data_IF_229224382149
#
_entry.id   IF_229224382149
#
_cell.length_a   1.000
_cell.length_b   1.000
_cell.length_c   1.000
_cell.angle_alpha   90.00
_cell.angle_beta   90.00
_cell.angle_gamma   90.00
#
_symmetry.space_group_name_H-M   'P 1'
#
loop_
_entity.id
_entity.type
_entity.pdbx_description
1 polymer ?
#
# COMPACT_ATOMS: atom_id res chain seq x y z
N UNK A 1 -3.02 13.57 -13.86
CA UNK A 1 -4.02 14.36 -14.14
C UNK A 1 -5.65 14.36 -13.62
N UNK A 2 -6.18 15.27 -12.79
CA UNK A 2 -7.48 15.12 -12.56
C UNK A 2 -8.75 14.92 -13.56
N UNK A 3 -9.86 14.48 -13.54
CA UNK A 3 -10.41 15.04 -14.27
C UNK A 3 -10.99 16.34 -13.61
N UNK A 4 -12.17 16.35 -14.53
CA UNK A 4 -13.05 18.09 -14.33
C UNK A 4 -13.65 18.43 -12.89
N UNK A 5 -14.51 17.07 -12.50
CA UNK A 5 -15.31 17.23 -11.49
C UNK A 5 -14.21 16.37 -9.99
N UNK A 6 -13.26 16.00 -10.29
CA UNK A 6 -11.94 14.99 -9.15
C UNK A 6 -12.15 15.42 -8.43
N UNK A 7 -11.95 16.64 -7.83
CA UNK A 7 -11.98 18.02 -6.61
C UNK A 7 -12.99 17.85 -5.68
N UNK A 8 -14.29 18.28 -6.58
CA UNK A 8 -15.62 18.41 -6.28
C UNK A 8 -16.19 16.91 -5.48
N UNK A 9 -16.02 16.00 -6.52
CA UNK A 9 -16.24 14.47 -5.60
C UNK A 9 -16.15 14.49 -4.31
N UNK A 10 -14.49 14.64 -4.33
CA UNK A 10 -13.49 14.07 -3.10
C UNK A 10 -14.16 14.95 -2.14
N UNK A 11 -14.65 16.33 -2.17
CA UNK A 11 -14.68 17.09 -1.41
C UNK A 11 -16.54 16.58 -0.64
N UNK A 12 -17.20 16.47 -1.60
CA UNK A 12 -18.67 16.15 -1.63
C UNK A 12 -18.18 14.90 -0.78
N UNK A 13 -17.79 13.82 -0.68
CA UNK A 13 -18.02 12.19 -0.56
C UNK A 13 -16.77 12.62 0.65
N UNK A 14 -16.29 13.43 1.19
CA UNK A 14 -15.13 13.44 2.75
C UNK A 14 -16.18 14.42 3.36
N UNK A 15 -17.07 15.35 2.98
CA UNK A 15 -18.01 16.32 3.82
C UNK A 15 -18.85 15.63 3.94
N UNK A 16 -19.40 14.55 3.51
CA UNK A 16 -20.96 13.91 3.40
C UNK A 16 -20.81 12.77 4.58
N UNK A 17 -19.61 12.58 4.52
CA UNK A 17 -19.07 10.83 5.23
C UNK A 17 -18.37 11.42 6.50
N UNK A 18 -17.80 12.62 6.34
CA UNK A 18 -17.02 12.97 7.60
C UNK A 18 -15.32 12.21 7.55
N UNK A 19 -14.95 11.67 6.62
CA UNK A 19 -14.03 10.94 6.17
C UNK A 19 -12.76 12.49 6.68
N UNK A 20 -11.69 11.38 6.90
CA UNK A 20 -10.48 12.65 7.46
C UNK A 20 -9.62 12.36 5.98
N UNK A 21 -9.82 11.56 4.91
CA UNK A 21 -9.08 11.68 3.44
C UNK A 21 -10.21 11.32 2.12
N UNK A 22 -9.61 11.44 1.32
CA UNK A 22 -10.60 11.06 -0.19
C UNK A 22 -9.65 10.74 -1.06
N UNK A 23 -9.87 9.68 -1.89
CA UNK A 23 -9.09 8.96 -2.95
C UNK A 23 -10.27 8.72 -4.07
N UNK A 24 -9.39 8.74 -5.50
CA UNK A 24 -10.46 8.33 -6.50
C UNK A 24 -10.01 7.24 -7.10
N UNK A 25 -10.78 6.70 -8.21
CA UNK A 25 -9.93 6.16 -9.18
C UNK A 25 -8.72 6.66 -9.96
N UNK A 26 -7.47 5.71 -9.94
CA UNK A 26 -6.20 6.77 -10.43
C UNK A 26 -5.98 5.80 -11.78
N UNK A 27 -6.12 5.93 -13.08
CA UNK A 27 -6.19 5.61 -14.40
C UNK A 27 -4.73 5.57 -14.58
N UNK A 28 -4.11 4.33 -15.39
CA UNK A 28 -2.74 4.73 -15.90
C UNK A 28 -3.00 5.36 -17.42
N UNK A 29 -1.97 6.71 -17.40
CA UNK A 29 -2.22 7.57 -18.41
C UNK A 29 -1.99 7.30 -20.00
N UNK A 30 -1.39 6.32 -19.63
CA UNK A 30 -0.80 5.55 -21.44
C UNK A 30 -1.72 4.21 -21.68
N UNK A 31 -2.71 4.07 -20.93
CA UNK A 31 -3.63 2.68 -20.92
C UNK A 31 -5.19 3.35 -20.15
N UNK A 32 -5.63 4.13 -20.75
CA UNK A 32 -6.87 4.86 -19.86
C UNK A 32 -7.32 3.65 -19.35
N UNK A 33 -8.10 2.27 -19.90
CA UNK A 33 -8.53 1.40 -19.30
C UNK A 33 -7.74 0.37 -18.35
N UNK A 34 -6.59 0.94 -17.89
CA UNK A 34 -5.99 0.32 -16.50
C UNK A 34 -5.82 1.21 -15.47
N UNK A 35 -6.12 0.23 -14.08
CA UNK A 35 -5.94 0.93 -12.79
C UNK A 35 -4.62 0.74 -12.76
N UNK A 36 -4.20 1.97 -12.59
CA UNK A 36 -2.85 2.58 -11.74
C UNK A 36 -3.05 1.95 -10.11
N UNK A 37 -4.09 2.57 -9.54
CA UNK A 37 -4.26 2.46 -8.34
C UNK A 37 -6.15 3.07 -8.07
N UNK A 38 -6.16 2.70 -6.53
CA UNK A 38 -7.71 2.63 -6.69
C UNK A 38 -7.60 3.62 -4.70
N UNK A 39 -6.99 2.15 -4.15
CA UNK A 39 -6.68 2.45 -2.37
C UNK A 39 -5.75 1.56 -2.19
N UNK A 40 -5.33 1.84 -1.27
CA UNK A 40 -3.73 0.93 -0.79
C UNK A 40 -4.52 -0.32 0.34
N UNK A 41 -3.49 -1.37 0.00
CA UNK A 41 -3.57 -2.31 1.05
C UNK A 41 -2.19 -2.93 1.26
N UNK A 42 -1.76 -3.23 2.53
CA UNK A 42 -0.64 -3.85 3.21
C UNK A 42 -0.72 -5.56 3.91
N UNK A 43 0.16 -5.85 3.38
CA UNK A 43 0.20 -7.44 3.86
C UNK A 43 0.45 -7.95 5.14
N UNK A 44 0.81 -9.11 5.29
CA UNK A 44 1.40 -9.08 7.52
C UNK A 44 2.53 -9.27 7.00
N UNK A 45 3.18 -9.37 5.92
CA UNK A 45 4.60 -9.78 5.09
C UNK A 45 5.12 -8.16 5.07
N UNK A 46 4.38 -7.22 5.34
CA UNK A 46 4.96 -5.59 4.52
C UNK A 46 4.92 -5.07 3.11
N UNK A 47 4.45 -6.11 1.97
CA UNK A 47 4.46 -6.20 0.82
C UNK A 47 2.78 -5.23 0.58
N UNK A 48 2.99 -4.61 -0.12
CA UNK A 48 1.72 -3.70 -0.52
C UNK A 48 1.07 -3.88 -2.13
N UNK A 49 0.52 -3.63 -2.17
CA UNK A 49 -0.34 -3.69 -3.14
C UNK A 49 -1.51 -2.34 -3.26
N UNK A 50 -1.32 -1.33 -4.25
CA UNK A 50 -2.81 -0.84 -4.68
C UNK A 50 -3.55 -1.26 -5.10
N UNK A 51 -4.59 -1.24 -4.64
CA UNK A 51 -5.78 -2.13 -5.44
C UNK A 51 -6.03 -2.03 -6.88
N UNK A 52 -6.09 -3.09 -7.15
CA UNK A 52 -6.49 -2.84 -8.79
C UNK A 52 -5.47 -2.81 -9.68
N UNK A 53 -3.66 -2.05 -8.83
CA UNK A 53 -3.31 -1.97 -10.24
C UNK A 53 -2.78 -3.05 -10.97
N UNK A 54 -2.33 -2.41 -12.50
CA UNK A 54 -2.31 -3.51 -13.74
C UNK A 54 -3.43 -4.60 -13.72
N UNK A 55 -4.93 -4.24 -13.43
CA UNK A 55 -5.98 -4.48 -13.94
C UNK A 55 -6.46 -3.68 -14.60
N UNK A 56 -7.41 -4.21 -15.52
CA UNK A 56 -8.32 -3.25 -16.48
C UNK A 56 -9.44 -2.85 -15.42
N UNK A 57 -9.37 -1.65 -15.60
CA UNK A 57 -10.63 -0.94 -14.95
C UNK A 57 -12.61 -1.76 -15.41
N UNK A 58 -13.12 -1.45 -14.54
CA UNK A 58 -14.55 -2.62 -14.08
C UNK A 58 -15.52 -2.75 -13.42
N UNK A 59 -16.33 -3.18 -13.34
CA UNK A 59 -16.99 -3.30 -11.87
C UNK A 59 -17.01 -3.36 -10.81
N UNK A 60 -15.95 -4.05 -10.66
CA UNK A 60 -15.06 -4.64 -9.26
C UNK A 60 -14.67 -3.32 -8.95
N UNK A 61 -14.40 -2.39 -9.42
CA UNK A 61 -14.05 -0.78 -9.15
C UNK A 61 -14.79 -0.02 -8.76
N UNK A 62 -15.62 -0.04 -8.86
CA UNK A 62 -17.29 1.24 -8.94
C UNK A 62 -18.00 1.24 -8.40
N UNK A 63 -17.44 0.72 -7.14
CA UNK A 63 -18.39 0.95 -5.21
C UNK A 63 -17.50 1.99 -4.33
N UNK A 64 -18.08 2.84 -4.07
CA UNK A 64 -17.79 3.91 -2.62
C UNK A 64 -17.37 3.10 -1.64
N UNK A 65 -16.58 3.14 -0.81
CA UNK A 65 -16.60 2.25 0.14
C UNK A 65 -15.43 3.76 1.39
N UNK A 66 -15.71 3.07 2.29
CA UNK A 66 -14.52 3.75 3.41
C UNK A 66 -13.20 2.53 3.60
N UNK A 67 -11.88 3.29 3.64
CA UNK A 67 -10.75 3.03 3.20
C UNK A 67 -9.79 3.15 4.18
N UNK A 68 -8.93 2.52 4.56
CA UNK A 68 -7.98 2.92 5.72
C UNK A 68 -6.49 3.16 5.23
N UNK A 69 -6.13 2.86 4.21
CA UNK A 69 -5.14 3.67 3.47
C UNK A 69 -5.33 4.17 2.25
N UNK A 70 -4.87 5.20 1.58
CA UNK A 70 -5.00 6.01 -0.10
C UNK A 70 -3.40 6.00 0.00
N UNK A 71 -3.53 5.60 -1.77
CA UNK A 71 -2.07 6.67 -2.29
C UNK A 71 -2.20 7.96 -2.23
N UNK A 72 -1.25 8.33 -2.34
CA UNK A 72 -0.60 9.78 -2.08
C UNK A 72 -0.83 10.72 -3.54
N UNK A 73 -0.70 9.65 -4.30
CA UNK A 73 -0.64 9.47 -5.88
C UNK A 73 -1.90 10.74 -6.45
N UNK A 74 -2.88 10.56 -6.16
CA UNK A 74 -3.80 11.55 -6.26
C UNK A 74 -5.24 11.10 -5.11
N UNK A 75 -5.22 11.95 -3.91
CA UNK A 75 -5.56 12.43 -2.48
C UNK A 75 -5.75 13.87 -1.87
N UNK A 76 -7.19 13.52 -1.29
CA UNK A 76 -6.78 14.93 -0.71
C UNK A 76 -7.50 14.37 0.92
N UNK A 77 -6.70 15.50 1.87
CA UNK A 77 -6.54 15.00 3.24
C UNK A 77 -6.96 16.36 3.57
N UNK A 78 -7.34 16.36 4.50
CA UNK A 78 -7.89 17.15 5.60
C UNK A 78 -6.13 17.70 5.98
N UNK A 79 -6.12 19.08 6.66
CA UNK A 79 -5.20 19.55 6.90
C UNK A 79 -4.80 19.09 8.40
N UNK A 80 -5.67 19.31 8.92
CA UNK A 80 -6.05 18.99 10.25
C UNK A 80 -5.13 17.28 10.86
N UNK A 81 -5.55 16.32 9.66
CA UNK A 81 -4.61 15.16 9.96
C UNK A 81 -3.50 15.36 10.12
N UNK A 82 -2.55 15.55 9.20
CA UNK A 82 -1.09 16.18 9.89
C UNK A 82 -0.74 16.50 11.07
N UNK A 83 -1.18 17.94 11.78
CA UNK A 83 -0.97 18.09 12.93
C UNK A 83 -1.48 16.84 13.39
N UNK A 84 -2.32 16.36 13.93
CA UNK A 84 -2.89 14.54 14.47
C UNK A 84 -1.85 13.52 14.24
N UNK A 85 -1.25 13.36 12.88
CA UNK A 85 -0.60 11.93 12.98
C UNK A 85 0.85 12.66 12.61
N UNK A 86 0.93 13.28 12.33
CA UNK A 86 2.82 13.98 11.78
C UNK A 86 2.68 13.88 10.15
N UNK A 87 3.87 15.06 9.50
CA UNK A 87 3.91 14.47 8.45
C UNK A 87 4.35 12.74 7.80
N UNK A 88 4.78 12.97 6.39
CA UNK A 88 5.07 11.82 6.06
C UNK A 88 6.74 11.50 6.56
N UNK A 89 7.10 10.40 6.89
CA UNK A 89 8.19 9.75 7.27
C UNK A 89 9.52 9.96 6.46
N UNK A 90 10.72 11.05 6.74
CA UNK A 90 11.53 11.39 5.64
C UNK A 90 12.68 9.60 5.67
N UNK A 91 12.30 8.88 6.44
CA UNK A 91 13.45 8.00 6.60
C UNK A 91 12.86 7.21 5.49
N UNK A 92 11.54 7.13 5.23
CA UNK A 92 10.95 6.51 3.82
C UNK A 92 11.83 6.80 2.57
N UNK A 93 12.44 8.00 2.08
CA UNK A 93 12.14 8.97 1.25
C UNK A 93 11.00 8.84 0.08
N UNK A 94 10.74 7.70 -0.55
CA UNK A 94 9.97 7.61 -1.81
C UNK A 94 9.74 6.25 -1.49
N UNK A 95 8.45 5.68 -2.27
CA UNK A 95 7.75 4.58 -2.16
C UNK A 95 7.19 4.29 -0.57
N UNK A 96 6.23 3.44 -0.59
CA UNK A 96 5.68 3.04 1.10
C UNK A 96 5.20 4.36 1.78
N UNK A 97 6.08 5.63 1.61
CA UNK A 97 5.65 6.75 2.92
C UNK A 97 4.17 7.23 2.85
N UNK A 98 3.48 6.54 1.97
CA UNK A 98 2.39 6.72 1.75
C UNK A 98 1.15 5.47 2.86
N UNK A 99 1.58 4.66 2.67
CA UNK A 99 1.34 3.45 3.35
C UNK A 99 1.74 3.52 4.72
N UNK A 100 2.91 4.30 5.13
CA UNK A 100 3.23 4.19 6.17
C UNK A 100 2.54 5.23 7.28
N UNK A 101 2.27 6.42 6.39
CA UNK A 101 1.42 7.17 6.58
C UNK A 101 -0.07 7.01 6.90
N UNK A 102 -0.93 5.90 5.81
CA UNK A 102 -1.95 5.38 6.05
C UNK A 102 -2.13 4.51 7.48
N UNK A 103 -1.18 3.94 7.59
CA UNK A 103 -0.78 3.30 8.67
C UNK A 103 -1.20 3.66 10.02
N UNK A 104 -0.68 4.85 10.15
CA UNK A 104 -0.38 5.81 11.33
C UNK A 104 -1.80 6.15 11.60
N UNK A 105 -2.81 6.64 10.33
CA UNK A 105 -3.92 7.03 10.33
C UNK A 105 -5.23 6.00 11.17
N UNK A 106 -4.65 4.59 10.35
CA UNK A 106 -5.19 3.93 10.67
C UNK A 106 -5.58 3.92 12.49
N UNK A 107 -4.03 3.67 12.68
CA UNK A 107 -3.97 3.33 13.99
C UNK A 107 -4.46 4.26 15.00
N UNK A 108 -4.79 5.27 14.74
CA UNK A 108 -5.39 6.34 15.16
C UNK A 108 -7.14 6.58 14.83
N UNK A 109 -7.47 5.56 14.43
CA UNK A 109 -8.86 5.51 13.84
C UNK A 109 -9.17 6.81 13.32
N UNK A 110 -8.67 7.35 12.19
CA UNK A 110 -8.92 8.24 10.97
C UNK A 110 -8.84 7.06 9.89
N UNK A 111 -10.19 7.46 9.27
CA UNK A 111 -10.55 6.46 7.87
C UNK A 111 -11.02 7.70 7.11
N UNK A 112 -10.75 6.67 5.89
CA UNK A 112 -10.68 8.17 4.06
C UNK A 112 -11.78 7.28 3.61
N UNK A 113 -12.42 8.11 2.49
CA UNK A 113 -13.47 7.06 1.30
C UNK A 113 -12.66 7.05 0.17
N UNK A 114 -12.98 6.02 -1.01
CA UNK A 114 -12.92 5.76 -1.91
C UNK A 114 -14.15 6.20 -2.79
N UNK A 115 -13.77 7.19 -3.80
CA UNK A 115 -14.69 7.40 -4.85
C UNK A 115 -14.64 7.03 -6.08
N UNK A 116 -15.26 5.77 -6.70
CA UNK A 116 -14.71 5.83 -8.37
C UNK A 116 -15.08 6.65 -9.07
N UNK A 117 -15.99 7.60 -8.81
CA UNK A 117 -16.73 8.76 -9.83
C UNK A 117 -15.42 9.49 -10.07
N UNK A 118 -14.53 9.56 -9.00
CA UNK A 118 -13.45 10.53 -8.87
C UNK A 118 -12.25 10.61 -9.76
N UNK A 119 -12.45 10.41 -11.49
CA UNK A 119 -11.01 9.81 -11.89
C UNK A 119 -9.65 10.88 -12.15
N UNK A 120 -8.32 10.37 -11.88
CA UNK A 120 -7.42 10.92 -12.05
C UNK A 120 -6.83 9.76 -12.95
N UNK A 121 -5.33 10.60 -14.04
CA UNK A 121 -4.98 10.11 -14.94
C UNK A 121 -3.01 10.20 -14.43
N UNK A 122 -2.75 9.14 -14.30
CA UNK A 122 -1.49 8.96 -13.99
C UNK A 122 0.14 8.52 -14.60
N UNK A 123 0.40 9.21 -15.11
CA UNK A 123 2.17 8.62 -15.62
C UNK A 123 2.94 8.35 -14.73
N UNK A 124 2.59 7.03 -14.61
CA UNK A 124 3.41 5.98 -13.71
C UNK A 124 4.68 5.44 -14.24
N UNK A 125 5.76 5.94 -13.42
CA UNK A 125 7.29 5.00 -13.61
C UNK A 125 7.77 7.03 -14.63
N UNK A 126 7.25 7.17 -14.83
CA UNK A 126 7.91 9.03 -16.00
C UNK A 126 9.24 9.15 -15.96
N UNK A 127 9.35 9.29 -14.04
CA UNK A 127 10.82 9.90 -14.20
C UNK A 127 12.15 8.77 -13.92
N UNK A 128 11.73 7.95 -13.34
CA UNK A 128 13.10 6.72 -13.58
C UNK A 128 12.69 5.69 -14.46
N UNK A 129 11.47 5.43 -15.36
CA UNK A 129 10.94 4.07 -15.69
C UNK A 129 10.27 2.83 -14.78
N UNK A 130 10.25 1.66 -15.95
CA UNK A 130 9.30 0.73 -14.90
C UNK A 130 11.04 -0.07 -14.35
N UNK A 131 10.78 -0.73 -13.51
CA UNK A 131 11.68 -1.61 -12.57
C UNK A 131 13.33 -0.86 -12.55
N UNK A 132 13.10 0.80 -12.09
CA UNK A 132 14.26 1.14 -12.49
C UNK A 132 15.21 0.61 -11.09
N UNK A 133 16.62 0.43 -10.65
CA UNK A 133 17.37 -0.07 -9.64
C UNK A 133 16.91 0.43 -8.10
N UNK A 134 16.70 2.04 -8.48
CA UNK A 134 16.72 2.95 -7.03
C UNK A 134 15.25 2.55 -6.76
N UNK A 135 13.58 2.74 -7.51
CA UNK A 135 13.17 2.00 -6.98
C UNK A 135 12.26 0.85 -6.76
N UNK A 136 13.48 -0.73 -7.14
CA UNK A 136 13.76 -1.46 -6.43
C UNK A 136 14.22 -1.69 -4.85
N UNK A 137 15.76 -0.92 -4.90
CA UNK A 137 15.97 -1.24 -3.83
C UNK A 137 14.86 -0.37 -2.68
N UNK A 138 14.42 1.03 -3.16
CA UNK A 138 13.75 2.12 -2.03
C UNK A 138 12.59 0.84 -1.65
N UNK A 139 11.45 0.01 -2.18
CA UNK A 139 10.54 -0.41 -2.02
C UNK A 139 10.67 -1.60 -1.33
N UNK A 140 12.05 -2.32 -1.65
CA UNK A 140 12.53 -3.88 -0.77
C UNK A 140 13.10 -3.23 0.07
N UNK A 141 13.76 -2.09 0.68
CA UNK A 141 13.89 -1.47 1.83
C UNK A 141 13.10 -1.02 2.62
N UNK A 142 11.69 -0.03 2.36
CA UNK A 142 10.69 0.35 3.06
C UNK A 142 9.62 -0.75 3.29
N UNK A 143 9.49 -1.74 2.79
CA UNK A 143 8.93 -2.67 3.26
C UNK A 143 9.29 -3.50 3.69
N UNK A 144 10.22 -3.58 4.37
CA UNK A 144 11.00 -3.79 5.54
C UNK A 144 11.37 -2.74 7.36
N UNK A 145 10.90 -1.73 6.59
CA UNK A 145 10.97 -0.46 7.42
C UNK A 145 9.11 0.15 8.18
N UNK A 146 8.00 -0.81 7.36
CA UNK A 146 7.39 -0.92 7.22
C UNK A 146 6.82 -1.80 8.67
N UNK A 147 7.52 -2.98 8.93
CA UNK A 147 7.60 -3.71 9.78
C UNK A 147 8.16 -3.67 10.83
N UNK A 148 9.30 -3.12 10.40
CA UNK A 148 10.05 -2.22 12.32
C UNK A 148 9.38 -1.62 12.76
N UNK A 149 8.53 -0.37 11.85
CA UNK A 149 7.89 0.73 12.72
C UNK A 149 6.82 0.86 13.39
N UNK A 150 5.49 -0.49 12.75
CA UNK A 150 4.65 -0.50 13.04
C UNK A 150 4.34 -2.00 13.63
N UNK A 151 5.14 -3.05 13.52
CA UNK A 151 4.62 -4.13 13.87
C UNK A 151 5.56 -4.88 15.33
N UNK A 152 4.43 -4.83 16.41
CA UNK A 152 5.05 -5.36 17.69
C UNK A 152 5.89 -7.09 17.40
N UNK A 153 6.71 -6.92 18.30
CA UNK A 153 7.71 -8.23 18.42
C UNK A 153 7.18 -9.82 18.14
N UNK A 154 5.94 -9.48 19.16
CA UNK A 154 5.08 -10.94 19.43
C UNK A 154 4.54 -10.94 17.87
N UNK A 155 4.20 -10.10 17.11
CA UNK A 155 3.46 -10.17 15.70
C UNK A 155 4.47 -10.62 14.85
N UNK A 156 5.93 -9.91 14.97
CA UNK A 156 6.75 -9.89 14.09
C UNK A 156 7.24 -11.95 14.03
N UNK A 157 7.37 -12.30 15.45
CA UNK A 157 7.76 -13.39 15.80
C UNK A 157 6.71 -14.36 15.24
N UNK A 158 5.39 -14.36 15.45
CA UNK A 158 4.31 -15.07 14.77
C UNK A 158 3.88 -14.94 13.59
N UNK A 159 4.26 -14.34 12.73
CA UNK A 159 4.33 -13.95 11.46
C UNK A 159 5.27 -14.02 10.47
N UNK A 160 6.54 -14.64 11.32
CA UNK A 160 7.72 -14.56 10.86
C UNK A 160 8.26 -14.91 9.32
N UNK A 161 7.34 -17.00 9.53
CA UNK A 161 7.52 -17.44 8.26
C UNK A 161 6.47 -16.17 6.87
N UNK A 162 5.60 -16.08 7.38
CA UNK A 162 4.63 -15.08 6.03
C UNK A 162 5.84 -14.11 6.08
N UNK A 163 6.45 -13.29 6.57
CA UNK A 163 7.08 -12.31 6.36
C UNK A 163 8.19 -12.81 5.37
N UNK A 164 9.01 -13.84 5.69
CA UNK A 164 9.77 -14.28 4.98
C UNK A 164 9.15 -14.94 3.65
N UNK A 165 8.39 -15.46 3.55
CA UNK A 165 7.87 -15.87 2.21
C UNK A 165 7.23 -14.64 1.68
N UNK A 166 6.86 -13.23 2.08
CA UNK A 166 6.38 -12.64 1.15
C UNK A 166 7.92 -11.85 1.08
N UNK A 167 9.02 -11.56 1.42
CA UNK A 167 10.07 -10.99 1.18
C UNK A 167 10.85 -11.50 0.27
N UNK A 168 10.61 -13.36 0.08
CA UNK A 168 11.40 -13.89 -1.28
C UNK A 168 10.40 -13.68 -2.55
N UNK A 169 9.60 -14.33 -2.26
CA UNK A 169 8.72 -14.13 -3.46
C UNK A 169 8.74 -12.43 -4.03
N UNK A 170 9.12 -11.26 -3.10
CA UNK A 170 9.63 -10.40 -4.01
C UNK A 170 10.57 -9.80 -4.13
N UNK A 171 11.68 -10.38 -3.91
CA UNK A 171 12.97 -11.09 -4.47
C UNK A 171 13.06 -11.75 -5.51
N UNK A 172 12.02 -12.87 -5.78
CA UNK A 172 11.68 -13.33 -6.92
C UNK A 172 11.13 -12.58 -7.99
N UNK A 173 10.54 -11.91 -7.83
CA UNK A 173 9.89 -10.66 -8.77
C UNK A 173 10.97 -9.96 -9.61
N UNK A 174 11.93 -9.67 -8.16
CA UNK A 174 12.72 -8.74 -8.37
C UNK A 174 14.11 -9.32 -9.48
N UNK A 175 14.20 -10.35 -9.36
CA UNK A 175 14.92 -11.29 -9.87
C UNK A 175 14.69 -11.99 -11.53
N UNK A 176 13.54 -11.76 -11.64
CA UNK A 176 12.92 -11.95 -12.76
C UNK A 176 12.70 -10.54 -13.85
N UNK A 177 13.06 -9.51 -13.37
CA UNK A 177 13.41 -8.49 -13.70
C UNK A 177 14.81 -8.11 -14.12
N UNK A 178 15.97 -8.93 -13.20
CA UNK A 178 17.47 -8.52 -13.29
C UNK A 178 17.21 -7.36 -12.30
N UNK A 179 16.69 -7.48 -11.62
CA UNK A 179 16.86 -6.74 -10.72
C UNK A 179 16.84 -7.08 -8.98
N UNK A 180 17.64 -7.92 -8.65
CA UNK A 180 18.21 -9.00 -7.59
C UNK A 180 19.06 -8.13 -6.87
N UNK A 181 19.81 -7.70 -7.51
CA UNK A 181 21.08 -6.85 -6.52
C UNK A 181 20.60 -5.73 -5.87
N UNK A 182 20.07 -4.85 -6.61
CA UNK A 182 19.24 -3.89 -5.91
C UNK A 182 17.75 -4.19 -5.05
N UNK A 183 17.74 -5.00 -5.22
CA UNK A 183 16.20 -5.61 -3.95
C UNK A 183 17.32 -6.33 -2.94
N UNK A 184 18.51 -7.17 -3.22
CA UNK A 184 19.10 -7.19 -1.72
C UNK A 184 19.80 -5.63 -1.07
N UNK A 185 20.18 -5.07 -2.08
CA UNK A 185 20.83 -3.64 -1.24
C UNK A 185 19.75 -3.47 -0.15
N UNK A 186 19.05 -3.15 -1.07
CA UNK A 186 17.42 -2.49 -0.12
C UNK A 186 17.00 -3.13 1.26
N UNK A 187 17.34 -4.45 1.22
CA UNK A 187 16.88 -5.58 2.37
C UNK A 187 18.35 -5.03 3.23
N UNK A 188 19.73 -4.91 2.53
CA UNK A 188 19.92 -4.92 3.70
C UNK A 188 20.40 -3.56 4.63
N UNK A 189 20.35 -2.31 3.30
CA UNK A 189 19.83 -1.03 4.41
C UNK A 189 18.89 -1.22 5.52
N UNK A 190 17.80 -1.85 4.96
CA UNK A 190 16.72 -1.65 5.88
C UNK A 190 17.17 -2.52 7.54
N UNK A 191 17.99 -3.85 7.28
CA UNK A 191 18.75 -4.24 8.55
C UNK A 191 19.36 -3.46 9.23
N UNK A 192 20.03 -2.15 8.70
CA UNK A 192 21.13 -1.08 9.62
C UNK A 192 19.92 -0.51 10.26
N UNK A 193 19.03 -0.12 9.43
CA UNK A 193 17.91 1.26 9.84
C UNK A 193 17.18 0.82 10.96
N UNK A 194 16.99 -1.25 10.68
CA UNK A 194 16.08 -1.51 11.64
C UNK A 194 15.38 -0.82 13.06
N UNK A 195 16.58 -1.22 13.51
CA UNK A 195 16.67 -0.55 15.14
C UNK A 195 16.16 0.82 15.49
N UNK A 196 16.76 1.75 14.54
CA UNK A 196 16.67 3.07 14.53
C UNK A 196 15.45 3.93 13.81
N UNK A 197 14.48 3.17 13.37
CA UNK A 197 13.30 3.22 12.78
C UNK A 197 11.96 2.60 13.80
N UNK A 198 12.59 1.57 14.51
CA UNK A 198 11.86 0.85 15.66
C UNK A 198 11.77 1.81 16.48
N UNK A 199 10.40 2.23 16.52
CA UNK A 199 9.76 3.20 17.65
C UNK A 199 9.63 1.95 19.33
N UNK A 200 9.98 3.31 20.13
CA UNK A 200 9.63 2.88 21.94
C UNK A 200 9.25 2.01 21.86
N UNK A 201 7.48 2.97 21.68
CA UNK A 201 6.45 2.33 22.09
C UNK A 201 5.73 1.80 20.73
N UNK A 202 4.91 0.42 20.41
CA UNK A 202 4.96 0.22 19.45
C UNK A 202 3.11 0.12 19.69
N UNK A 203 2.38 0.02 18.83
CA UNK A 203 0.88 0.06 18.67
C UNK A 203 0.44 -1.29 19.65
N UNK A 204 -0.92 -1.36 20.17
CA UNK A 204 -1.28 -2.27 20.39
C UNK A 204 -1.73 -3.84 19.27
N UNK A 205 -0.73 -4.96 19.42
CA UNK A 205 -1.05 -5.90 18.80
C UNK A 205 -1.83 -6.19 17.82
N UNK A 206 -3.10 -5.97 18.55
CA UNK A 206 -4.26 -6.50 18.18
C UNK A 206 -5.06 -5.95 16.71
N UNK A 207 -4.66 -3.96 17.40
CA UNK A 207 -5.09 -2.92 16.24
C UNK A 207 -4.47 -3.40 15.15
N UNK A 208 -2.97 -2.77 14.91
CA UNK A 208 -2.18 -3.53 13.77
C UNK A 208 -2.61 -4.68 12.85
N UNK A 209 -2.79 -5.80 13.69
CA UNK A 209 -2.77 -6.95 13.53
C UNK A 209 -4.46 -6.74 12.58
N UNK A 210 -5.42 -6.26 13.16
CA UNK A 210 -6.81 -5.84 12.23
C UNK A 210 -6.73 -5.05 11.08
N UNK A 211 -5.71 -3.93 11.34
CA UNK A 211 -5.77 -3.71 9.80
C UNK A 211 -4.90 -4.59 8.33
N UNK A 212 -3.93 -4.77 8.56
CA UNK A 212 -3.82 -5.52 8.13
C UNK A 212 -4.07 -7.17 7.49
N UNK A 213 -4.85 -7.44 8.59
CA UNK A 213 -5.93 -8.85 8.25
C UNK A 213 -6.82 -8.61 6.86
N UNK A 214 -7.32 -7.10 7.70
CA UNK A 214 -8.44 -6.22 6.49
C UNK A 214 -7.66 -6.05 5.33
N UNK A 215 -7.16 -5.18 5.22
CA UNK A 215 -5.66 -5.21 3.57
C UNK A 215 -5.74 -6.39 3.44
N UNK A 216 -5.50 -7.81 3.66
CA UNK A 216 -5.48 -8.76 3.07
C UNK A 216 -6.27 -9.43 2.40
N UNK A 217 -7.86 -9.34 3.06
CA UNK A 217 -8.84 -9.42 2.86
C UNK A 217 -9.11 -8.76 1.48
N UNK A 218 -8.93 -7.49 1.28
CA UNK A 218 -9.39 -6.18 0.28
C UNK A 218 -8.06 -7.02 -0.87
N UNK A 219 -7.11 -7.06 -0.50
CA UNK A 219 -6.02 -7.83 -2.03
C UNK A 219 -6.96 -9.42 -1.79
N UNK A 220 -7.25 -10.18 -1.43
CA UNK A 220 -7.91 -11.55 -1.68
C UNK A 220 -8.88 -11.57 -2.68
N UNK A 221 -9.85 -10.60 -2.43
CA UNK A 221 -11.59 -10.35 -2.53
C UNK A 221 -11.09 -9.78 -3.98
N UNK A 222 -10.30 -8.60 -4.63
CA UNK A 222 -9.93 -8.18 -5.54
C UNK A 222 -9.27 -8.97 -6.58
N UNK A 223 -8.29 -9.96 -5.75
CA UNK A 223 -7.21 -10.90 -6.95
C UNK A 223 -8.32 -11.79 -7.29
N UNK A 224 -9.27 -12.27 -6.81
CA UNK A 224 -10.78 -13.23 -6.84
C UNK A 224 -11.45 -12.92 -8.11
N UNK A 225 -12.00 -11.40 -7.94
CA UNK A 225 -12.72 -10.66 -8.93
C UNK A 225 -11.81 -10.49 -10.21
N UNK A 226 -10.77 -10.24 -10.11
CA UNK A 226 -9.67 -9.64 -11.71
C UNK A 226 -8.99 -10.52 -11.90
N UNK A 227 -8.84 -12.31 -11.76
CA UNK A 227 -7.96 -13.01 -11.85
C UNK A 227 -6.46 -12.85 -10.88
N UNK A 228 -6.40 -14.27 -10.26
CA UNK A 228 -5.30 -14.21 -8.85
C UNK A 228 -3.62 -14.10 -9.81
N UNK A 229 -2.82 -13.14 -9.34
CA UNK A 229 -1.70 -12.79 -9.47
C UNK A 229 -0.61 -13.82 -9.06
N UNK A 230 0.55 -14.53 -9.70
CA UNK A 230 1.45 -15.96 -9.48
C UNK A 230 1.75 -14.96 -7.86
N UNK A 231 2.33 -13.93 -7.33
CA UNK A 231 2.44 -13.56 -6.38
C UNK A 231 1.71 -13.35 -5.41
N UNK A 232 0.55 -13.20 -5.41
CA UNK A 232 -0.18 -13.01 -4.55
C UNK A 232 -0.38 -14.58 -4.11
N UNK A 233 -1.20 -15.47 -5.46
CA UNK A 233 -1.44 -16.17 -5.32
C UNK A 233 -0.18 -17.93 -4.08
N UNK A 234 0.85 -17.15 -4.68
CA UNK A 234 1.88 -17.72 -3.52
C UNK A 234 2.04 -17.63 -2.08
N UNK A 235 1.82 -16.77 -2.00
CA UNK A 235 2.01 -15.59 -0.51
C UNK A 235 0.94 -16.25 -0.06
N UNK A 236 -0.87 -16.57 -0.41
CA UNK A 236 -1.49 -16.56 0.18
C UNK A 236 -1.10 -17.87 0.14
N UNK A 237 -1.25 -18.91 -0.42
CA UNK A 237 -1.33 -20.18 -0.12
C UNK A 237 0.00 -20.47 0.79
N UNK A 238 1.25 -20.14 0.63
CA UNK A 238 2.44 -20.01 1.77
C UNK A 238 1.74 -19.74 3.30
N UNK A 239 1.14 -18.65 2.96
CA UNK A 239 0.33 -17.99 4.16
C UNK A 239 -0.73 -18.85 5.12
N UNK A 240 -1.02 -20.11 4.78
CA UNK A 240 -1.53 -20.93 5.55
C UNK A 240 -3.42 -20.06 5.47
N UNK A 241 -3.55 -19.45 4.35
CA UNK A 241 -4.99 -18.52 4.24
C UNK A 241 -5.91 -19.72 3.54
N UNK A 242 -6.03 -20.87 2.98
CA UNK A 242 -6.67 -21.94 2.68
C UNK A 242 -6.75 -21.51 1.29
N UNK A 243 -7.25 -22.62 0.21
CA UNK A 243 -6.83 -22.77 -1.41
C UNK A 243 -7.69 -21.77 -1.82
N UNK A 244 -7.24 -21.55 -3.20
CA UNK A 244 -8.38 -20.80 -4.14
C UNK A 244 -9.64 -21.32 -4.80
#
# INVERSE_FOLDING_TARGET
EPAAQWLELLLRAAAGRGAWFATGKILNASRNDEIDATYDAVSRAGCAWRIGHGRRDGPEFDSVREIRLAPATACLYRTELFRRVGLFDESFESYLEDVDFGLRCALANYTGVYVPDAVAYHWGSATLGRWHPRTVRLIARNQVLLLAKHVPRELLLRNAWRILAGQLLWAAVAARHGRLGPCCRGKLEAMRLFRSVRKTRQPPSGHIEEVMLASERDIRRVQAQTGFDWYWRLYFFLAGSGAF
#
